data_IF_893294266427
#
_entry.id   IF_893294266427
#
_cell.length_a   1.000
_cell.length_b   1.000
_cell.length_c   1.000
_cell.angle_alpha   90.00
_cell.angle_beta   90.00
_cell.angle_gamma   90.00
#
_symmetry.space_group_name_H-M   'P 1'
#
loop_
_entity.id
_entity.type
_entity.pdbx_description
1 polymer ?
#
# COMPACT_ATOMS: atom_id res chain seq x y z
N UNK A 1 13.17 47.30 -24.78
CA UNK A 1 12.62 46.23 -24.80
C UNK A 1 12.57 45.22 -23.55
N UNK A 2 13.68 44.63 -23.75
CA UNK A 2 14.44 43.57 -22.81
C UNK A 2 14.33 44.22 -21.60
N UNK A 3 14.53 45.59 -21.06
CA UNK A 3 14.75 45.95 -19.73
C UNK A 3 13.29 46.31 -18.76
N UNK A 4 12.35 46.34 -19.89
CA UNK A 4 11.24 46.25 -19.54
C UNK A 4 10.26 45.13 -18.53
N UNK A 5 10.80 44.15 -19.47
CA UNK A 5 10.43 42.88 -19.19
C UNK A 5 11.11 42.32 -17.73
N UNK A 6 12.60 43.11 -17.59
CA UNK A 6 12.96 42.86 -16.33
C UNK A 6 12.21 42.87 -15.19
N UNK A 7 12.12 44.53 -15.23
CA UNK A 7 11.70 45.21 -14.37
C UNK A 7 10.32 45.15 -14.23
N UNK A 8 9.21 44.43 -14.91
CA UNK A 8 7.98 43.95 -14.38
C UNK A 8 8.04 42.40 -13.75
N UNK A 9 9.01 41.13 -13.66
CA UNK A 9 9.08 40.70 -13.09
C UNK A 9 9.84 40.58 -11.93
N UNK A 10 10.84 41.51 -11.74
CA UNK A 10 10.65 42.08 -10.35
C UNK A 10 9.59 42.37 -9.29
N UNK A 11 8.65 43.33 -10.12
CA UNK A 11 7.13 43.59 -9.33
C UNK A 11 6.92 42.21 -9.40
N UNK A 12 6.43 41.88 -10.22
CA UNK A 12 5.33 40.50 -9.24
C UNK A 12 5.96 39.85 -8.94
N UNK A 13 7.30 39.24 -8.72
CA UNK A 13 8.17 38.61 -7.59
C UNK A 13 7.84 39.35 -6.25
N UNK A 14 8.21 40.59 -6.24
CA UNK A 14 8.12 41.47 -4.58
C UNK A 14 6.41 41.77 -4.21
N UNK A 15 5.29 41.53 -5.07
CA UNK A 15 4.10 41.36 -5.21
C UNK A 15 3.53 40.32 -4.26
N UNK A 16 4.63 39.13 -4.49
CA UNK A 16 3.90 37.81 -4.18
C UNK A 16 4.66 37.04 -2.78
N UNK A 17 6.12 37.97 -2.86
CA UNK A 17 7.01 37.66 -1.83
C UNK A 17 6.22 39.13 -0.18
N UNK A 18 6.12 40.24 -0.81
CA UNK A 18 5.50 41.17 0.22
C UNK A 18 4.62 40.36 1.58
N UNK A 19 3.74 39.94 1.22
CA UNK A 19 3.12 38.81 2.60
C UNK A 19 3.66 38.30 2.97
N UNK A 20 4.71 37.87 2.54
CA UNK A 20 5.96 36.67 3.53
C UNK A 20 6.52 37.36 3.82
N UNK A 21 7.38 38.40 3.88
CA UNK A 21 8.34 39.36 4.12
C UNK A 21 7.62 40.67 5.22
N UNK A 22 6.43 40.57 4.89
CA UNK A 22 5.76 41.25 6.08
C UNK A 22 6.04 40.82 7.94
N UNK A 23 6.31 41.27 8.65
CA UNK A 23 6.54 41.46 10.13
C UNK A 23 5.80 40.16 10.47
N UNK A 24 4.91 40.08 10.33
CA UNK A 24 4.05 38.32 10.56
C UNK A 24 4.05 37.26 9.93
N UNK A 25 4.52 37.16 8.09
CA UNK A 25 4.46 36.56 7.46
C UNK A 25 5.84 34.89 7.46
N UNK A 26 6.88 35.45 8.30
CA UNK A 26 7.89 34.63 8.31
C UNK A 26 7.26 33.68 10.07
N UNK A 27 6.95 34.15 11.06
CA UNK A 27 6.35 33.72 12.19
C UNK A 27 5.32 32.37 12.08
N UNK A 28 4.36 33.26 11.06
CA UNK A 28 3.17 32.24 10.93
C UNK A 28 3.65 31.09 10.10
N UNK A 29 4.59 31.45 9.10
CA UNK A 29 5.36 30.00 8.27
C UNK A 29 6.03 29.08 8.61
N UNK A 30 6.85 29.50 9.91
CA UNK A 30 7.31 28.54 10.62
C UNK A 30 6.34 27.68 11.78
N UNK A 31 5.20 28.69 12.00
CA UNK A 31 4.35 27.64 13.24
C UNK A 31 4.22 26.81 12.07
N UNK A 32 3.31 26.62 11.10
CA UNK A 32 2.84 26.22 10.21
C UNK A 32 3.83 24.65 10.06
N UNK A 33 5.05 24.87 9.77
CA UNK A 33 6.09 23.81 9.30
C UNK A 33 6.38 22.96 10.93
N UNK A 34 6.40 23.46 11.92
CA UNK A 34 6.26 22.94 13.11
C UNK A 34 5.48 22.07 13.37
N UNK A 35 4.13 22.34 13.39
CA UNK A 35 2.68 21.78 13.34
C UNK A 35 2.96 20.82 12.80
N UNK A 36 2.88 21.16 11.08
CA UNK A 36 2.94 20.02 10.51
C UNK A 36 4.05 18.41 10.81
N UNK A 37 5.19 19.24 10.28
CA UNK A 37 5.97 18.03 11.07
C UNK A 37 6.12 17.23 12.61
N UNK A 38 5.33 17.90 13.76
CA UNK A 38 4.77 17.55 14.66
C UNK A 38 3.77 16.43 14.30
N UNK A 39 2.84 16.11 13.53
CA UNK A 39 1.57 16.03 13.04
C UNK A 39 2.32 14.75 12.58
N UNK A 40 3.30 15.14 11.59
CA UNK A 40 3.84 13.68 10.79
C UNK A 40 4.71 12.63 11.38
N UNK A 41 5.25 13.39 12.45
CA UNK A 41 6.34 12.33 13.34
C UNK A 41 5.28 11.66 14.52
N UNK A 42 4.31 12.51 14.95
CA UNK A 42 3.26 11.58 15.59
C UNK A 42 2.50 10.41 14.71
N UNK A 43 1.90 10.85 13.77
CA UNK A 43 1.16 9.73 12.57
C UNK A 43 2.52 8.52 12.91
N UNK A 44 3.51 8.76 12.51
CA UNK A 44 4.72 7.55 12.10
C UNK A 44 5.22 6.97 13.46
N UNK A 45 5.08 7.61 14.51
CA UNK A 45 5.48 6.93 15.97
C UNK A 45 4.16 6.18 16.12
N UNK A 46 3.01 6.55 15.89
CA UNK A 46 1.69 5.82 16.57
C UNK A 46 1.69 4.49 15.19
N UNK A 47 2.00 4.80 13.77
CA UNK A 47 1.90 3.74 12.97
C UNK A 47 3.53 2.30 13.35
N UNK A 48 4.18 3.18 13.85
CA UNK A 48 5.35 2.11 14.27
C UNK A 48 5.14 1.66 15.78
N UNK A 49 4.33 2.49 16.79
CA UNK A 49 4.42 1.78 18.58
C UNK A 49 2.91 0.79 18.57
N UNK A 50 1.79 1.22 17.59
CA UNK A 50 0.79 0.46 17.81
C UNK A 50 0.37 -0.92 17.17
N UNK A 51 1.47 -1.25 16.77
CA UNK A 51 1.81 -3.10 16.10
C UNK A 51 2.40 -3.80 17.32
N UNK A 52 3.37 -3.01 17.79
CA UNK A 52 4.30 -3.30 19.09
C UNK A 52 3.97 -3.18 20.18
N UNK A 53 2.45 -2.79 20.77
CA UNK A 53 1.70 -2.80 21.84
C UNK A 53 0.75 -4.19 21.40
N UNK A 54 -0.13 -3.91 20.47
CA UNK A 54 -1.27 -5.47 20.00
C UNK A 54 -0.46 -6.72 19.52
N UNK A 55 1.16 -6.43 19.47
CA UNK A 55 1.54 -7.95 19.33
C UNK A 55 2.15 -8.98 20.29
N UNK A 56 1.86 -8.62 21.43
CA UNK A 56 1.61 -9.47 22.79
C UNK A 56 0.57 -9.76 23.01
N UNK A 57 -0.91 -9.08 22.47
CA UNK A 57 -2.45 -9.38 23.01
C UNK A 57 -2.78 -10.43 21.67
N UNK A 58 -1.96 -10.15 20.34
CA UNK A 58 -2.68 -10.94 19.43
C UNK A 58 -1.90 -12.39 19.27
N UNK A 59 -1.92 -13.35 20.54
CA UNK A 59 -1.48 -14.74 20.74
C UNK A 59 -2.11 -15.42 18.97
N UNK A 60 -0.54 -15.73 18.62
CA UNK A 60 -0.16 -16.43 17.49
C UNK A 60 -1.00 -17.81 17.69
N UNK A 61 -2.30 -17.99 17.34
CA UNK A 61 -3.19 -19.51 17.64
C UNK A 61 -2.69 -19.80 16.36
N UNK A 62 -2.35 -21.03 16.24
CA UNK A 62 -1.44 -21.86 14.80
C UNK A 62 -2.69 -21.85 13.69
N UNK A 63 -2.61 -21.23 13.13
CA UNK A 63 -3.09 -21.07 11.44
C UNK A 63 -4.20 -22.52 11.59
N UNK A 64 -5.06 -23.12 11.59
CA UNK A 64 -4.87 -24.55 11.65
C UNK A 64 -4.73 -24.87 9.92
N UNK A 65 -4.07 -25.62 9.48
CA UNK A 65 -3.61 -26.25 8.54
C UNK A 65 -5.03 -26.77 7.93
N UNK A 66 -5.29 -26.29 6.58
CA UNK A 66 -6.15 -26.98 6.41
C UNK A 66 -6.35 -27.77 6.33
N UNK A 67 -7.11 -29.00 6.37
CA UNK A 67 -7.45 -30.07 5.72
C UNK A 67 -7.20 -30.26 4.51
N UNK A 68 -6.75 -30.84 4.19
CA UNK A 68 -6.21 -31.08 2.08
C UNK A 68 -8.04 -31.63 2.14
N UNK A 69 -8.74 -31.31 1.61
CA UNK A 69 -10.03 -31.88 1.05
C UNK A 69 -9.63 -32.72 0.28
N UNK A 70 -9.88 -34.56 0.22
CA UNK A 70 -9.63 -35.32 -1.00
C UNK A 70 -10.59 -35.44 -1.83
N UNK A 71 -10.79 -33.84 -2.13
CA UNK A 71 -11.57 -33.95 -3.70
C UNK A 71 -10.40 -34.36 -4.82
N UNK A 72 -10.48 -35.16 -4.79
CA UNK A 72 -9.55 -36.36 -5.78
C UNK A 72 -9.84 -35.08 -7.31
N UNK A 73 -8.84 -34.70 -7.48
CA UNK A 73 -9.05 -33.85 -9.17
C UNK A 73 -8.84 -34.99 -10.16
N UNK A 74 -9.38 -34.49 -10.55
CA UNK A 74 -9.36 -35.98 -12.02
C UNK A 74 -8.31 -35.96 -12.75
N UNK A 75 -7.63 -36.87 -13.30
CA UNK A 75 -6.23 -37.53 -13.93
C UNK A 75 -6.22 -36.48 -14.95
N UNK A 76 -6.68 -36.34 -15.88
CA UNK A 76 -6.78 -35.34 -17.20
C UNK A 76 -6.60 -33.34 -16.76
N UNK A 77 -7.38 -33.34 -15.15
CA UNK A 77 -6.85 -31.91 -15.08
C UNK A 77 -5.51 -31.72 -14.35
N UNK A 78 -5.25 -32.44 -13.89
CA UNK A 78 -3.74 -32.37 -13.27
C UNK A 78 -2.72 -33.01 -14.55
N UNK A 79 -3.14 -33.51 -15.37
CA UNK A 79 -1.64 -33.51 -16.85
C UNK A 79 -2.01 -32.24 -17.48
N UNK A 80 -3.23 -31.87 -17.54
CA UNK A 80 -3.08 -30.64 -18.17
C UNK A 80 -2.41 -29.54 -17.37
N UNK A 81 -2.60 -29.39 -15.95
CA UNK A 81 -1.90 -28.42 -14.75
C UNK A 81 -0.53 -28.14 -15.27
N UNK A 82 -0.12 -29.95 -14.88
CA UNK A 82 1.78 -30.37 -15.24
C UNK A 82 2.10 -29.94 -16.16
N UNK A 83 1.45 -29.84 -17.57
CA UNK A 83 1.67 -29.54 -18.81
C UNK A 83 2.34 -28.11 -18.65
N UNK A 84 0.91 -27.11 -18.41
CA UNK A 84 0.93 -25.82 -18.13
C UNK A 84 1.94 -25.13 -17.46
N UNK A 85 2.30 -25.81 -16.31
CA UNK A 85 3.04 -25.29 -15.11
C UNK A 85 5.04 -25.74 -15.89
N UNK A 86 4.83 -27.08 -16.71
CA UNK A 86 6.07 -27.52 -17.04
C UNK A 86 5.91 -26.05 -18.49
N UNK A 87 5.35 -26.18 -19.39
CA UNK A 87 5.67 -24.85 -20.27
C UNK A 87 5.97 -23.37 -19.88
N UNK A 88 5.25 -23.39 -18.64
CA UNK A 88 5.80 -21.65 -18.18
C UNK A 88 6.96 -21.74 -17.20
N UNK A 89 7.50 -23.31 -16.79
CA UNK A 89 8.50 -22.98 -16.26
C UNK A 89 9.86 -23.19 -16.57
N UNK A 90 9.80 -23.73 -17.75
CA UNK A 90 11.04 -24.24 -18.91
C UNK A 90 12.30 -25.04 -18.15
N UNK A 91 11.77 -25.08 -17.46
CA UNK A 91 13.25 -26.03 -16.23
C UNK A 91 12.41 -26.85 -14.90
N UNK A 92 13.06 -27.53 -14.25
CA UNK A 92 12.77 -28.11 -13.54
C UNK A 92 12.90 -27.69 -12.04
N UNK A 93 12.07 -27.01 -11.70
CA UNK A 93 11.96 -26.52 -9.84
C UNK A 93 11.84 -26.88 -8.59
N UNK A 94 12.30 -27.01 -7.85
CA UNK A 94 12.23 -27.65 -6.35
C UNK A 94 12.21 -26.28 -5.13
N UNK A 95 11.04 -26.92 -4.92
CA UNK A 95 10.47 -25.90 -3.66
C UNK A 95 11.30 -26.04 -2.36
N UNK A 96 12.67 -25.17 -2.27
CA UNK A 96 13.61 -25.65 -1.11
C UNK A 96 13.04 -25.16 -0.03
N UNK A 97 12.39 -24.04 -0.15
CA UNK A 97 11.85 -23.32 1.21
C UNK A 97 10.25 -22.70 1.19
N UNK A 98 9.50 -22.94 1.77
CA UNK A 98 8.01 -21.79 1.90
C UNK A 98 8.29 -21.50 3.34
N UNK A 99 8.29 -20.29 2.82
CA UNK A 99 8.69 -19.52 4.47
C UNK A 99 7.39 -18.68 4.64
N UNK A 100 7.19 -18.79 6.01
CA UNK A 100 5.81 -17.96 5.95
C UNK A 100 5.84 -16.22 5.74
N UNK A 101 4.74 -15.99 5.47
CA UNK A 101 5.13 -14.31 5.30
C UNK A 101 5.05 -13.24 6.05
N UNK A 102 5.50 -12.17 6.48
CA UNK A 102 5.40 -11.35 7.67
C UNK A 102 4.01 -10.59 7.35
N UNK A 103 3.78 -9.96 8.43
CA UNK A 103 2.50 -9.17 8.24
C UNK A 103 2.24 -8.32 6.97
N UNK A 104 3.51 -7.35 6.17
CA UNK A 104 3.78 -6.47 5.53
C UNK A 104 3.63 -7.42 3.86
N UNK A 105 4.22 -8.87 4.08
CA UNK A 105 4.49 -9.70 2.94
C UNK A 105 3.03 -10.06 2.65
N UNK A 106 2.21 -10.30 3.50
CA UNK A 106 0.53 -11.07 3.26
C UNK A 106 0.05 -10.11 2.29
N UNK A 107 0.32 -8.97 1.81
CA UNK A 107 -0.35 -7.58 0.96
C UNK A 107 -1.24 -8.04 -0.22
N UNK A 108 -0.14 -8.51 -0.96
CA UNK A 108 -0.16 -9.67 -2.10
C UNK A 108 -1.37 -10.36 -2.13
N UNK A 109 -1.20 -11.43 -1.34
CA UNK A 109 -1.83 -12.75 -0.70
C UNK A 109 -3.28 -12.06 -0.56
N UNK A 110 -3.89 -11.33 0.53
CA UNK A 110 -4.71 -10.68 1.10
C UNK A 110 -5.29 -9.59 -0.27
N UNK A 111 -4.72 -9.36 -1.27
CA UNK A 111 -5.53 -8.19 -2.23
C UNK A 111 -5.91 -9.32 -2.86
N UNK A 112 -5.45 -10.36 -3.42
CA UNK A 112 -5.84 -11.40 -4.75
C UNK A 112 -7.33 -12.36 -3.90
N UNK A 113 -7.00 -12.94 -2.41
CA UNK A 113 -8.08 -13.10 -2.00
C UNK A 113 -9.30 -12.06 -2.26
N UNK A 114 -9.33 -10.48 -1.25
CA UNK A 114 -10.52 -9.62 -1.91
C UNK A 114 -10.40 -9.99 -2.90
N UNK A 115 -9.77 -9.57 -4.31
CA UNK A 115 -10.25 -9.41 -5.58
C UNK A 115 -11.23 -10.83 -5.85
N UNK A 116 -10.74 -11.95 -5.58
CA UNK A 116 -11.72 -13.12 -5.76
C UNK A 116 -12.54 -13.29 -5.10
N UNK A 117 -13.14 -12.88 -3.51
CA UNK A 117 -14.38 -12.63 -2.96
C UNK A 117 -14.98 -11.46 -3.55
N UNK A 118 -14.37 -10.29 -4.32
CA UNK A 118 -15.34 -9.43 -4.80
C UNK A 118 -15.92 -9.53 -6.03
N UNK A 119 -15.31 -10.50 -7.07
CA UNK A 119 -15.65 -10.77 -8.32
C UNK A 119 -16.70 -11.45 -8.57
N UNK A 120 -17.46 -12.18 -7.57
CA UNK A 120 -18.71 -13.29 -7.13
C UNK A 120 -19.81 -11.91 -6.77
N UNK A 121 -19.77 -10.84 -6.18
CA UNK A 121 -20.09 -9.78 -6.22
C UNK A 121 -21.74 -10.03 -7.12
N UNK A 122 -22.25 -10.85 -8.06
CA UNK A 122 -23.48 -10.43 -8.98
C UNK A 122 -24.10 -9.49 -8.21
N UNK A 123 -24.39 -8.20 -8.57
CA UNK A 123 -25.42 -7.08 -8.27
C UNK A 123 -26.86 -7.83 -8.61
N UNK A 124 -27.24 -8.44 -7.89
CA UNK A 124 -28.85 -8.42 -8.82
C UNK A 124 -29.78 -7.02 -9.04
N UNK A 125 -29.58 -7.00 -10.32
CA UNK A 125 -30.09 -5.95 -10.94
C UNK A 125 -31.55 -5.79 -10.66
N UNK A 126 -32.60 -5.93 -10.01
CA UNK A 126 -33.68 -5.59 -9.56
C UNK A 126 -34.81 -4.95 -11.24
N UNK A 127 -35.33 -5.68 -11.53
CA UNK A 127 -35.92 -5.77 -12.98
C UNK A 127 -36.95 -4.80 -12.53
N UNK A 128 -37.10 -3.67 -12.79
CA UNK A 128 -38.54 -3.10 -12.91
C UNK A 128 -39.66 -3.32 -14.16
#
# INVERSE_FOLDING_TARGET
>A
MLLLAQEESKRLIDFSLAPLTEEHGIPMAIMGIVVVFSALVLIVVFITVLPRLVAPFIESQPAATPAARDDELPEEVLVVIAAAVAAALDHPHRIVKIRGLGAGEYAWSLEGRMKHHLSHRIEHRDRK
#
